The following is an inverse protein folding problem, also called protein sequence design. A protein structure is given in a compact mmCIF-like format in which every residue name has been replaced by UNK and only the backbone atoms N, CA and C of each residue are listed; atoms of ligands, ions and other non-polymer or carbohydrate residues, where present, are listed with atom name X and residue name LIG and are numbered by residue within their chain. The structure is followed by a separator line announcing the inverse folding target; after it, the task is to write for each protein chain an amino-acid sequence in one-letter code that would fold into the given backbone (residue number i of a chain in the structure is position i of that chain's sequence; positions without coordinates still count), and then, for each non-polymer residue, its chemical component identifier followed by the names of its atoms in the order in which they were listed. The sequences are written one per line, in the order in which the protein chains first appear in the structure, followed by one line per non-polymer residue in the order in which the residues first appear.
data_IF_666220141278
#
_entry.id   IF_666220141278
#
_cell.length_a   1.000
_cell.length_b   1.000
_cell.length_c   1.000
_cell.angle_alpha   90.00
_cell.angle_beta   90.00
_cell.angle_gamma   90.00
#
_symmetry.space_group_name_H-M   'P 1'
#
loop_
_entity.id
_entity.type
_entity.pdbx_description
1 polymer ?
#
# COMPACT_ATOMS: atom_id res chain seq x y z
N UNK A 1 32.84 11.23 71.74
CA UNK A 1 32.18 10.49 73.02
C UNK A 1 30.89 11.42 72.53
N UNK A 2 29.78 10.66 72.19
CA UNK A 2 28.37 10.78 72.48
C UNK A 2 27.53 9.70 71.95
N UNK A 3 26.36 9.22 72.36
CA UNK A 3 26.35 7.18 72.34
C UNK A 3 24.57 7.56 71.67
N UNK A 4 24.76 5.97 70.89
CA UNK A 4 23.61 5.82 70.59
C UNK A 4 21.86 6.02 71.23
N UNK A 5 21.31 6.15 70.04
CA UNK A 5 19.78 5.78 70.05
C UNK A 5 19.06 6.50 69.00
N UNK A 6 18.00 6.13 68.24
CA UNK A 6 17.28 5.03 67.86
C UNK A 6 16.52 5.01 66.57
N UNK A 7 16.80 3.96 65.55
CA UNK A 7 15.69 3.82 64.82
C UNK A 7 14.71 4.71 63.77
N UNK A 8 15.00 4.05 62.51
CA UNK A 8 13.46 3.39 61.62
C UNK A 8 14.14 3.51 60.29
N UNK A 9 13.51 2.42 59.69
CA UNK A 9 13.78 1.37 58.58
C UNK A 9 13.33 2.59 57.00
N UNK A 10 14.59 2.22 56.13
CA UNK A 10 14.19 1.62 54.62
C UNK A 10 15.06 0.73 53.89
N UNK A 11 14.47 0.16 53.62
CA UNK A 11 14.44 -0.28 52.49
C UNK A 11 15.45 -0.43 51.74
N UNK A 12 16.46 -1.82 51.59
CA UNK A 12 17.83 -1.45 50.87
C UNK A 12 17.63 -1.37 49.21
N UNK A 13 18.96 -0.35 48.63
CA UNK A 13 18.91 -0.78 47.16
C UNK A 13 19.78 -2.16 46.90
N UNK A 14 19.38 -2.41 45.48
CA UNK A 14 20.26 -3.14 45.25
C UNK A 14 20.22 -3.03 43.43
N UNK A 15 21.42 -2.93 42.88
CA UNK A 15 21.88 -3.12 41.75
C UNK A 15 21.74 -4.29 41.47
N UNK A 16 20.89 -4.62 40.21
CA UNK A 16 22.05 -5.38 38.91
C UNK A 16 20.89 -5.47 37.70
N UNK A 17 21.75 -5.69 36.73
CA UNK A 17 20.92 -6.12 35.09
C UNK A 17 20.04 -5.84 34.90
N UNK A 18 20.66 -4.96 33.63
CA UNK A 18 20.24 -5.18 32.27
C UNK A 18 21.21 -4.67 31.07
N UNK A 19 22.45 -4.97 30.77
CA UNK A 19 22.97 -4.77 29.57
C UNK A 19 22.48 -5.81 28.23
N UNK A 20 21.89 -4.69 27.22
CA UNK A 20 20.98 -5.74 26.68
C UNK A 20 20.92 -4.97 25.26
N UNK A 21 21.68 -4.22 24.52
CA UNK A 21 21.92 -3.99 23.39
C UNK A 21 20.95 -3.65 22.19
N UNK A 22 20.78 -2.86 21.71
CA UNK A 22 19.46 -3.17 20.46
C UNK A 22 18.87 -2.12 20.18
N UNK A 23 19.76 -0.83 19.79
CA UNK A 23 19.48 0.46 19.49
C UNK A 23 20.09 0.45 17.90
N UNK A 24 21.24 -0.47 17.39
CA UNK A 24 21.75 0.00 15.80
C UNK A 24 21.29 -0.42 14.21
N UNK A 25 19.86 -0.73 14.56
CA UNK A 25 19.84 -0.79 13.27
C UNK A 25 18.96 0.58 12.64
N UNK A 26 18.20 1.17 13.30
CA UNK A 26 17.99 2.25 12.65
C UNK A 26 18.48 3.71 12.22
N UNK A 27 20.01 3.35 13.21
CA UNK A 27 21.11 4.68 12.82
C UNK A 27 21.99 3.90 11.50
N UNK A 28 21.75 2.79 11.23
CA UNK A 28 22.64 2.09 9.68
C UNK A 28 21.80 2.55 8.67
N UNK A 29 20.29 3.02 8.35
CA UNK A 29 19.52 3.63 7.18
C UNK A 29 19.61 4.97 7.15
N UNK A 30 20.22 5.52 8.34
CA UNK A 30 20.24 6.82 8.30
C UNK A 30 21.71 7.36 7.28
N UNK A 31 23.12 7.13 7.48
CA UNK A 31 24.41 7.13 7.01
C UNK A 31 23.91 7.24 5.84
N UNK A 32 23.42 6.74 4.99
CA UNK A 32 23.43 6.78 3.43
C UNK A 32 22.49 7.98 2.86
N UNK A 33 21.77 8.67 3.52
CA UNK A 33 21.37 9.93 2.73
C UNK A 33 22.26 11.25 2.70
N UNK A 34 22.41 11.38 1.31
CA UNK A 34 23.26 12.97 1.13
C UNK A 34 22.33 14.16 1.44
N UNK A 35 23.68 14.69 2.62
CA UNK A 35 22.75 15.66 2.96
C UNK A 35 22.45 17.35 1.70
N UNK A 36 21.76 17.44 1.82
CA UNK A 36 21.20 18.83 1.11
C UNK A 36 21.59 18.65 -0.50
N UNK A 37 20.23 18.08 -1.32
CA UNK A 37 19.92 18.34 -2.48
C UNK A 37 19.09 19.89 -2.46
N UNK A 38 19.50 20.78 -2.94
CA UNK A 38 18.86 21.80 -3.22
C UNK A 38 17.42 20.98 -3.75
N UNK A 39 16.15 21.81 -2.94
CA UNK A 39 15.04 20.93 -4.35
C UNK A 39 14.82 22.17 -5.15
N UNK A 40 14.64 21.72 -6.53
CA UNK A 40 13.77 22.93 -7.30
C UNK A 40 12.31 22.30 -6.88
N UNK A 41 11.88 23.79 -6.58
CA UNK A 41 10.60 24.41 -6.02
C UNK A 41 9.44 23.74 -7.35
N UNK A 42 9.05 22.15 -6.53
CA UNK A 42 8.37 21.29 -7.58
C UNK A 42 7.15 21.84 -7.50
N UNK A 43 6.96 22.36 -9.13
CA UNK A 43 5.17 23.29 -9.18
C UNK A 43 4.43 22.12 -9.04
N UNK A 44 3.99 22.58 -8.12
CA UNK A 44 2.55 21.89 -7.33
C UNK A 44 2.29 21.90 -8.81
N UNK A 45 1.90 20.75 -9.19
CA UNK A 45 0.91 20.65 -10.34
C UNK A 45 -0.19 20.24 -9.75
N UNK A 46 -0.99 20.82 -9.43
CA UNK A 46 -2.74 20.16 -9.16
C UNK A 46 -3.32 19.49 -9.76
N UNK A 47 -2.70 18.15 -9.55
CA UNK A 47 -3.82 17.14 -9.85
C UNK A 47 -4.65 17.28 -8.90
N UNK A 48 -5.71 16.78 -9.54
CA UNK A 48 -6.84 16.34 -8.52
C UNK A 48 -6.75 14.96 -8.16
N UNK A 49 -7.22 14.83 -7.20
CA UNK A 49 -7.70 13.34 -6.44
C UNK A 49 -7.85 12.34 -7.82
N UNK A 50 -7.78 11.28 -8.06
CA UNK A 50 -8.12 10.16 -8.99
C UNK A 50 -8.75 8.88 -8.83
N UNK A 51 -9.32 8.53 -8.99
CA UNK A 51 -9.94 7.47 -8.80
C UNK A 51 -9.42 5.68 -9.78
N UNK A 52 -8.73 4.99 -8.65
CA UNK A 52 -7.33 3.66 -9.61
C UNK A 52 -8.52 2.36 -9.37
N UNK A 53 -9.04 2.32 -10.13
CA UNK A 53 -9.96 0.81 -10.39
C UNK A 53 -8.51 -0.35 -9.99
N UNK A 54 -9.46 -1.43 -9.46
CA UNK A 54 -8.82 -2.63 -8.64
C UNK A 54 -9.78 -3.79 -9.58
N UNK A 55 -8.39 -4.81 -9.27
CA UNK A 55 -8.89 -6.12 -9.46
C UNK A 55 -8.16 -7.08 -8.98
N UNK A 56 -8.86 -7.77 -7.64
CA UNK A 56 -8.01 -8.73 -6.49
C UNK A 56 -8.60 -10.10 -7.38
N UNK A 57 -7.29 -10.72 -7.43
CA UNK A 57 -7.72 -12.10 -8.44
C UNK A 57 -6.99 -13.21 -6.89
N UNK A 58 -8.06 -14.38 -7.14
CA UNK A 58 -7.36 -15.39 -6.03
C UNK A 58 -8.01 -16.96 -6.95
N UNK A 59 -7.15 -17.69 -7.25
CA UNK A 59 -7.72 -18.60 -7.88
C UNK A 59 -8.38 -18.62 -9.05
N UNK A 60 -7.64 -17.40 -10.21
CA UNK A 60 -7.97 -17.32 -11.31
C UNK A 60 -9.56 -16.16 -11.27
N UNK A 61 -9.87 -16.36 -10.30
CA UNK A 61 -11.47 -15.94 -10.14
C UNK A 61 -10.80 -14.33 -9.55
N UNK A 62 -11.55 -13.39 -9.82
CA UNK A 62 -11.67 -12.00 -9.39
C UNK A 62 -12.78 -11.68 -7.98
N UNK A 63 -12.02 -11.41 -6.64
CA UNK A 63 -12.73 -11.58 -5.51
C UNK A 63 -12.18 -10.22 -5.31
N UNK A 64 -13.42 -9.99 -4.33
CA UNK A 64 -13.31 -9.18 -2.86
C UNK A 64 -13.65 -9.60 -1.75
N UNK A 65 -12.32 -9.67 -1.18
CA UNK A 65 -12.10 -10.29 0.47
C UNK A 65 -12.36 -9.07 1.46
N UNK A 66 -12.28 -9.12 3.16
CA UNK A 66 -12.18 -8.75 3.66
C UNK A 66 -10.40 -9.15 4.22
N UNK A 67 -9.57 -7.96 4.22
CA UNK A 67 -7.95 -8.23 3.96
C UNK A 67 -7.48 -9.17 5.18
N UNK A 68 -8.25 -8.53 6.38
CA UNK A 68 -8.00 -8.84 7.63
C UNK A 68 -8.26 -10.70 7.98
N UNK A 69 -8.82 -11.00 7.18
CA UNK A 69 -9.35 -12.51 6.98
C UNK A 69 -8.56 -13.55 6.04
N UNK A 70 -7.18 -12.78 5.37
CA UNK A 70 -6.11 -13.62 4.83
C UNK A 70 -5.36 -13.97 5.56
N UNK A 71 -5.63 -14.58 7.05
CA UNK A 71 -5.15 -15.42 7.55
C UNK A 71 -4.38 -16.55 6.88
N UNK A 72 -3.38 -17.20 7.21
CA UNK A 72 -2.25 -18.44 6.08
C UNK A 72 -3.01 -19.28 5.80
N UNK A 73 -3.17 -19.82 4.81
CA UNK A 73 -3.89 -20.71 3.61
C UNK A 73 -2.35 -21.91 4.05
N UNK A 74 -1.60 -21.90 4.74
CA UNK A 74 -0.59 -23.07 5.41
C UNK A 74 -1.80 -24.39 5.96
N UNK A 75 -2.35 -24.77 5.19
CA UNK A 75 -2.36 -26.63 5.24
C UNK A 75 -4.04 -26.77 6.52
N UNK A 76 -5.09 -26.76 6.42
CA UNK A 76 -6.22 -27.02 6.87
C UNK A 76 -7.13 -25.99 7.50
N UNK A 77 -7.39 -25.17 7.94
CA UNK A 77 -8.14 -24.12 8.27
C UNK A 77 -8.33 -22.56 8.67
N UNK A 78 -8.55 -22.19 8.07
CA UNK A 78 -9.43 -20.97 7.80
C UNK A 78 -10.28 -20.11 6.29
N UNK A 79 -11.37 -20.00 6.49
CA UNK A 79 -11.93 -19.62 5.31
C UNK A 79 -11.99 -18.59 5.00
N UNK A 80 -10.84 -18.03 4.13
CA UNK A 80 -11.01 -16.39 3.06
C UNK A 80 -12.13 -15.95 3.18
N UNK A 81 -12.62 -15.00 4.37
CA UNK A 81 -13.96 -14.58 3.81
C UNK A 81 -13.79 -13.51 2.62
N UNK A 82 -14.98 -13.96 1.65
CA UNK A 82 -15.11 -13.63 0.70
C UNK A 82 -16.64 -12.63 0.37
N UNK A 83 -16.38 -11.10 0.42
CA UNK A 83 -17.35 -10.61 -0.09
C UNK A 83 -18.11 -10.93 -1.24
N UNK A 84 -17.47 -10.97 -1.85
CA UNK A 84 -17.68 -10.98 -3.42
C UNK A 84 -16.93 -12.00 -4.77
N UNK A 85 -17.60 -13.15 -5.33
CA UNK A 85 -16.89 -13.67 -6.18
C UNK A 85 -17.24 -13.22 -7.85
N UNK A 86 -17.23 -12.63 -8.79
CA UNK A 86 -17.50 -12.85 -10.08
C UNK A 86 -17.39 -13.69 -10.86
N UNK A 87 -18.28 -13.78 -11.74
CA UNK A 87 -18.94 -14.09 -13.00
C UNK A 87 -17.76 -13.51 -14.30
N UNK A 88 -17.74 -12.57 -14.11
CA UNK A 88 -17.31 -12.09 -15.09
C UNK A 88 -15.22 -12.05 -15.03
N UNK A 89 -14.10 -12.29 -15.87
CA UNK A 89 -12.99 -12.38 -15.85
C UNK A 89 -12.49 -11.52 -15.47
N UNK A 90 -10.96 -11.15 -15.07
CA UNK A 90 -10.20 -10.36 -14.84
C UNK A 90 -10.20 -9.43 -16.43
N UNK A 91 -10.12 -10.11 -17.49
CA UNK A 91 -10.21 -9.49 -18.54
C UNK A 91 -11.11 -8.60 -19.06
N UNK A 92 -12.59 -9.01 -18.74
CA UNK A 92 -13.66 -7.98 -18.29
C UNK A 92 -14.02 -7.05 -18.13
N UNK A 93 -13.08 -6.78 -16.38
CA UNK A 93 -13.06 -5.95 -15.88
C UNK A 93 -12.02 -5.15 -16.21
N UNK A 94 -10.68 -5.26 -16.90
CA UNK A 94 -9.68 -4.18 -17.46
C UNK A 94 -10.61 -4.01 -18.68
N UNK A 95 -11.52 -4.59 -19.16
CA UNK A 95 -11.91 -3.89 -20.58
C UNK A 95 -12.84 -3.10 -20.19
N UNK A 96 -13.68 -3.22 -19.37
CA UNK A 96 -14.49 -1.33 -18.81
C UNK A 96 -13.64 -0.59 -18.15
N UNK A 97 -12.45 -0.77 -17.66
CA UNK A 97 -11.33 0.45 -17.60
C UNK A 97 -11.15 1.05 -18.47
N UNK A 98 -10.30 0.31 -19.23
CA UNK A 98 -9.95 1.02 -20.44
C UNK A 98 -11.11 1.44 -21.29
N UNK A 99 -12.35 1.07 -21.56
CA UNK A 99 -13.82 1.90 -22.30
C UNK A 99 -13.42 2.94 -21.03
N UNK A 100 -13.42 3.12 -20.11
CA UNK A 100 -13.61 4.69 -19.21
C UNK A 100 -12.54 5.01 -18.87
N UNK A 101 -11.53 5.18 -20.03
CA UNK A 101 -9.83 5.91 -19.53
C UNK A 101 -9.58 5.73 -18.22
N UNK A 102 -9.83 5.08 -17.62
CA UNK A 102 -9.46 5.21 -16.10
C UNK A 102 -7.83 4.32 -16.14
N UNK A 103 -6.47 4.94 -15.59
CA UNK A 103 -5.41 4.45 -15.68
C UNK A 103 -4.36 4.38 -14.37
N UNK A 104 -3.46 3.31 -14.22
CA UNK A 104 -3.28 3.25 -13.01
C UNK A 104 -3.60 2.35 -12.30
N UNK A 105 -4.83 1.99 -12.43
CA UNK A 105 -5.19 0.60 -11.58
C UNK A 105 -4.42 -0.42 -11.28
N UNK A 106 -4.49 -1.08 -10.40
CA UNK A 106 -4.01 -2.59 -10.14
C UNK A 106 -4.89 -3.70 -10.02
N UNK A 107 -3.94 -4.34 -10.51
CA UNK A 107 -4.12 -6.08 -10.60
C UNK A 107 -3.30 -6.96 -9.56
N UNK A 108 -4.21 -7.14 -8.74
CA UNK A 108 -3.34 -7.95 -7.53
C UNK A 108 -3.74 -10.05 -7.41
N UNK A 109 -2.12 -10.09 -7.38
CA UNK A 109 -2.73 -12.04 -7.41
C UNK A 109 -2.59 -12.26 -5.89
N UNK A 110 -3.65 -12.74 -5.05
CA UNK A 110 -3.69 -13.13 -3.79
C UNK A 110 -2.82 -14.25 -3.29
N UNK A 111 -3.02 -15.30 -4.64
CA UNK A 111 -2.10 -16.43 -4.34
C UNK A 111 -0.83 -16.12 -5.45
N UNK A 112 -0.40 -17.52 -5.42
CA UNK A 112 1.01 -17.55 -6.17
C UNK A 112 0.09 -18.51 -7.17
N UNK A 113 -0.57 -18.72 -7.36
CA UNK A 113 -1.32 -20.29 -8.28
C UNK A 113 -0.98 -19.98 -9.54
N UNK A 114 -1.09 -20.89 -10.46
CA UNK A 114 -0.53 -20.59 -11.98
C UNK A 114 -2.14 -20.27 -12.27
N UNK A 115 -3.10 -20.16 -12.13
CA UNK A 115 -4.76 -19.78 -12.38
C UNK A 115 -4.80 -18.05 -12.29
N UNK A 116 -4.01 -17.94 -10.94
CA UNK A 116 -4.09 -16.33 -10.85
C UNK A 116 -3.09 -15.66 -12.06
N UNK A 117 -2.16 -16.10 -12.06
CA UNK A 117 -1.18 -15.63 -12.92
C UNK A 117 -1.74 -15.43 -14.06
N UNK A 118 -2.46 -16.50 -15.08
CA UNK A 118 -3.27 -16.20 -16.18
C UNK A 118 -4.15 -15.04 -16.62
N UNK A 119 -4.69 -14.97 -15.27
CA UNK A 119 -6.00 -14.01 -14.88
C UNK A 119 -5.58 -12.84 -15.20
N UNK A 120 -4.27 -12.90 -14.43
CA UNK A 120 -3.38 -11.09 -14.19
C UNK A 120 -2.84 -10.69 -15.41
N UNK A 121 -2.58 -11.91 -16.32
CA UNK A 121 -1.74 -11.87 -17.72
C UNK A 121 -3.01 -11.50 -18.47
N UNK A 122 -4.20 -11.94 -18.38
CA UNK A 122 -5.29 -11.46 -19.24
C UNK A 122 -6.18 -10.11 -18.79
N UNK A 123 -5.98 -9.69 -17.96
CA UNK A 123 -6.49 -8.23 -17.66
C UNK A 123 -5.07 -7.60 -18.21
N UNK A 124 -4.25 -7.39 -18.42
CA UNK A 124 -2.82 -6.96 -18.75
C UNK A 124 -2.66 -6.90 -20.05
N UNK A 125 -3.46 -7.79 -20.92
CA UNK A 125 -3.62 -8.22 -22.35
C UNK A 125 -4.68 -7.26 -22.70
N UNK A 126 -5.58 -7.19 -22.30
CA UNK A 126 -7.52 -6.51 -22.51
C UNK A 126 -6.92 -4.91 -22.48
N UNK A 127 -6.06 -4.87 -21.32
CA UNK A 127 -6.10 -3.17 -20.85
C UNK A 127 -3.63 -2.50 -21.40
N UNK A 128 -3.17 -3.25 -22.07
CA UNK A 128 -1.83 -3.10 -22.68
C UNK A 128 -1.15 -1.30 -21.77
N UNK A 129 -0.67 -1.50 -20.80
CA UNK A 129 -0.27 -0.18 -20.02
C UNK A 129 -1.49 0.61 -19.50
N UNK A 130 -2.09 0.18 -19.50
CA UNK A 130 -3.36 0.43 -18.35
C UNK A 130 -3.12 0.44 -17.24
N UNK A 131 -2.93 -0.88 -16.52
CA UNK A 131 -3.00 -1.90 -15.78
C UNK A 131 -1.80 -1.42 -14.51
N UNK A 132 -1.31 -1.43 -13.16
CA UNK A 132 0.10 -2.02 -12.62
C UNK A 132 -0.59 -3.48 -12.17
N UNK A 133 0.30 -4.21 -12.13
CA UNK A 133 0.38 -5.53 -11.24
C UNK A 133 1.26 -6.14 -9.91
N UNK A 134 0.71 -6.77 -9.21
CA UNK A 134 1.02 -6.92 -8.27
C UNK A 134 0.64 -8.47 -7.46
N UNK A 135 1.55 -8.98 -6.46
CA UNK A 135 1.06 -10.47 -5.64
C UNK A 135 2.49 -11.45 -5.78
N UNK A 136 3.24 -11.43 -5.02
CA UNK A 136 4.55 -12.48 -5.60
C UNK A 136 5.77 -11.84 -6.79
N UNK A 137 5.31 -10.49 -6.99
CA UNK A 137 6.62 -9.88 -7.67
C UNK A 137 7.82 -9.99 -6.81
N UNK A 138 9.16 -10.19 -7.71
CA UNK A 138 10.51 -10.41 -7.52
C UNK A 138 11.28 -9.75 -8.95
N UNK A 139 12.33 -10.17 -8.48
CA UNK A 139 13.52 -9.66 -9.69
C UNK A 139 13.74 -10.92 -10.75
N UNK A 140 12.85 -11.87 -10.50
CA UNK A 140 13.36 -13.12 -11.33
C UNK A 140 11.93 -13.03 -12.17
N UNK A 141 10.44 -12.01 -12.15
CA UNK A 141 9.37 -11.89 -12.78
C UNK A 141 8.93 -10.85 -13.19
N UNK A 142 9.46 -9.49 -12.74
CA UNK A 142 8.89 -8.09 -12.62
C UNK A 142 9.01 -7.90 -14.32
N UNK A 143 10.29 -8.09 -15.05
CA UNK A 143 10.44 -7.79 -16.52
C UNK A 143 8.97 -8.40 -17.46
N UNK A 144 9.41 -9.63 -17.07
CA UNK A 144 8.31 -10.52 -17.77
C UNK A 144 6.70 -10.07 -17.94
N UNK A 145 5.78 -9.49 -16.81
CA UNK A 145 5.13 -8.49 -16.18
C UNK A 145 5.14 -7.04 -17.52
N UNK A 146 5.71 -6.77 -16.96
CA UNK A 146 6.02 -5.38 -17.89
C UNK A 146 5.61 -5.90 -19.85
N UNK A 147 6.58 -6.66 -19.63
CA UNK A 147 6.95 -7.02 -21.43
C UNK A 147 5.05 -7.92 -21.88
N UNK A 148 4.33 -8.36 -20.77
CA UNK A 148 2.97 -8.82 -20.82
C UNK A 148 1.89 -7.51 -20.74
N UNK A 149 2.31 -6.22 -20.60
CA UNK A 149 1.58 -5.42 -20.96
C UNK A 149 1.34 -4.21 -19.47
N UNK A 150 1.83 -4.61 -18.19
CA UNK A 150 1.90 -3.96 -17.07
C UNK A 150 2.47 -2.53 -17.33
N UNK A 151 1.70 -1.75 -16.95
CA UNK A 151 2.27 -0.19 -17.05
C UNK A 151 3.31 -0.01 -15.75
N UNK A 152 3.25 -0.80 -14.49
CA UNK A 152 4.36 -1.06 -13.68
C UNK A 152 3.92 -2.12 -13.06
N UNK A 153 4.70 -2.59 -11.99
CA UNK A 153 5.48 -3.90 -11.28
C UNK A 153 4.85 -2.77 -9.43
N UNK A 154 4.14 -3.73 -8.94
CA UNK A 154 4.03 -3.43 -7.57
C UNK A 154 4.39 -4.53 -6.20
N UNK A 155 5.18 -3.73 -5.75
CA UNK A 155 6.37 -4.47 -4.88
C UNK A 155 6.42 -4.23 -3.43
N UNK A 156 5.59 -5.37 -2.97
CA UNK A 156 5.67 -4.98 -1.05
C UNK A 156 6.69 -6.19 -0.33
N UNK A 157 6.74 -7.76 -0.14
CA UNK A 157 7.29 -8.46 0.67
C UNK A 157 8.76 -9.16 -0.19
N UNK A 158 8.64 -8.76 -1.49
CA UNK A 158 10.08 -8.69 -2.09
C UNK A 158 11.25 -7.84 -1.25
N UNK A 159 10.95 -6.34 -1.45
CA UNK A 159 11.68 -5.54 -0.73
C UNK A 159 11.68 -5.89 0.68
N UNK A 160 10.45 -5.84 1.65
CA UNK A 160 10.20 -5.89 3.47
C UNK A 160 9.90 -6.79 3.20
N UNK A 161 11.18 -7.68 4.02
CA UNK A 161 11.24 -9.23 4.13
C UNK A 161 12.07 -9.39 5.69
N UNK A 162 11.56 -10.29 6.35
CA UNK A 162 11.62 -10.34 7.97
C UNK A 162 11.76 -8.91 8.90
N UNK A 163 10.46 -8.30 8.59
CA UNK A 163 10.32 -7.01 9.10
C UNK A 163 11.11 -5.71 8.74
N UNK A 164 12.15 -6.10 8.08
CA UNK A 164 13.44 -5.42 7.48
C UNK A 164 13.15 -4.79 5.88
N UNK A 165 13.74 -3.65 5.64
CA UNK A 165 13.88 -3.12 4.07
C UNK A 165 15.07 -3.97 3.88
N UNK A 166 15.00 -4.74 2.74
CA UNK A 166 15.99 -4.85 1.63
C UNK A 166 16.73 -4.30 0.77
N UNK A 167 17.50 -3.23 1.33
CA UNK A 167 18.02 -1.95 -0.45
C UNK A 167 18.62 -2.41 -1.06
N UNK A 168 18.89 -3.61 -0.95
CA UNK A 168 19.97 -3.99 -2.37
C UNK A 168 18.48 -5.03 -3.75
N UNK A 169 17.70 -5.17 -2.67
CA UNK A 169 16.40 -5.80 -3.83
C UNK A 169 16.18 -4.60 -4.04
N UNK A 170 15.73 -4.10 -3.13
CA UNK A 170 14.97 -2.46 -4.54
C UNK A 170 15.35 -1.89 -5.38
N UNK A 171 17.13 -1.75 -5.17
CA UNK A 171 18.23 -1.11 -6.30
C UNK A 171 18.13 -2.19 -7.22
N UNK A 172 18.54 -3.53 -6.84
CA UNK A 172 18.41 -4.62 -8.23
C UNK A 172 17.10 -4.06 -9.07
N UNK A 173 15.91 -4.14 -8.20
CA UNK A 173 14.60 -3.89 -9.08
C UNK A 173 14.41 -3.15 -9.69
N UNK A 174 14.95 -1.63 -9.05
CA UNK A 174 14.96 -0.29 -9.60
C UNK A 174 15.86 -0.45 -11.38
N UNK A 175 17.06 -1.37 -11.47
CA UNK A 175 18.20 -1.67 -12.48
C UNK A 175 17.39 -2.94 -13.38
N UNK A 176 16.48 -3.33 -13.39
CA UNK A 176 15.93 -4.57 -13.87
C UNK A 176 14.88 -3.19 -15.00
N UNK A 177 13.63 -3.19 -14.28
CA UNK A 177 12.94 -2.33 -14.62
C UNK A 177 12.32 -0.75 -15.09
N UNK A 178 13.45 -0.50 -14.18
CA UNK A 178 13.20 1.26 -14.15
C UNK A 178 12.42 1.83 -12.81
N UNK A 179 13.26 2.73 -12.10
CA UNK A 179 11.82 3.40 -11.20
C UNK A 179 10.86 3.91 -11.69
N UNK A 180 10.60 4.07 -12.77
CA UNK A 180 9.38 5.19 -13.74
C UNK A 180 8.36 3.85 -13.71
N UNK A 181 8.71 2.70 -13.38
CA UNK A 181 8.07 1.33 -13.50
C UNK A 181 7.50 0.33 -12.60
N UNK A 182 8.09 1.08 -10.96
CA UNK A 182 7.89 0.34 -10.08
C UNK A 182 6.97 1.09 -9.15
N UNK A 183 6.47 0.25 -8.30
CA UNK A 183 4.80 1.01 -7.69
C UNK A 183 5.59 0.52 -6.61
N UNK A 184 5.75 0.98 -4.82
CA UNK A 184 5.91 0.55 -3.67
C UNK A 184 4.55 0.06 -3.01
N UNK A 185 4.16 -0.67 -2.61
CA UNK A 185 2.78 -1.08 -1.44
C UNK A 185 3.26 -0.61 -0.36
N UNK A 186 3.13 0.06 0.32
CA UNK A 186 3.13 0.35 1.69
C UNK A 186 2.14 0.24 2.82
N UNK A 187 1.56 -0.69 2.68
CA UNK A 187 0.75 -1.35 3.46
C UNK A 187 0.37 -1.45 4.65
N UNK A 188 0.05 -0.81 5.69
CA UNK A 188 0.67 -0.42 7.00
C UNK A 188 -0.83 -0.29 8.30
N UNK A 189 -0.38 -0.22 9.29
CA UNK A 189 -0.88 -0.28 10.62
C UNK A 189 -0.79 0.65 11.62
N UNK A 190 -1.60 1.04 12.22
CA UNK A 190 -1.30 2.10 13.02
C UNK A 190 -0.46 1.13 14.42
N UNK A 191 0.71 1.44 15.16
CA UNK A 191 1.20 1.24 16.38
C UNK A 191 1.15 2.29 17.14
N UNK A 192 0.86 1.44 18.44
CA UNK A 192 1.42 3.17 19.05
C UNK A 192 1.32 4.72 18.50
N UNK A 193 0.62 5.10 17.80
CA UNK A 193 0.24 6.40 16.85
C UNK A 193 1.13 6.95 15.94
N UNK A 194 1.77 5.61 15.42
CA UNK A 194 2.20 5.69 14.28
C UNK A 194 2.09 4.15 13.36
N UNK A 195 1.80 4.83 11.77
CA UNK A 195 2.20 3.95 10.77
C UNK A 195 3.50 3.21 10.63
N UNK A 196 3.07 1.62 10.83
CA UNK A 196 3.99 1.28 10.32
C UNK A 196 3.72 -0.05 9.29
N UNK A 197 4.58 -0.29 8.33
CA UNK A 197 4.63 -0.77 7.59
C UNK A 197 4.60 -2.24 7.77
N UNK A 198 3.67 -3.26 7.12
CA UNK A 198 3.49 -4.68 7.68
C UNK A 198 3.45 -5.11 6.10
N UNK A 199 3.79 -6.72 6.51
CA UNK A 199 3.79 -7.80 5.29
C UNK A 199 3.51 -8.91 5.63
N UNK A 200 3.47 -9.94 5.13
CA UNK A 200 2.92 -11.31 5.25
C UNK A 200 1.23 -11.47 5.44
N UNK A 201 0.69 -10.62 4.46
CA UNK A 201 -0.74 -10.57 4.38
C UNK A 201 -1.25 -9.61 6.00
N UNK A 202 -0.08 -8.60 5.77
CA UNK A 202 -0.43 -7.37 7.07
C UNK A 202 -0.29 -8.49 8.66
N UNK A 203 0.27 -9.25 8.93
CA UNK A 203 0.47 -9.90 9.94
C UNK A 203 1.84 -9.59 10.69
N UNK A 204 2.98 -8.82 9.75
CA UNK A 204 4.52 -8.68 10.30
C UNK A 204 4.44 -7.34 10.03
N UNK A 205 5.00 -6.96 11.44
CA UNK A 205 5.20 -5.67 10.97
C UNK A 205 6.39 -5.19 10.89
N UNK A 206 7.18 -4.63 10.05
CA UNK A 206 8.37 -3.71 9.90
C UNK A 206 9.04 -3.07 10.86
N UNK A 207 9.91 -2.96 11.07
CA UNK A 207 10.79 -1.36 11.63
C UNK A 207 10.81 -0.33 11.07
N UNK A 208 9.63 -0.13 10.08
CA UNK A 208 9.79 0.73 8.77
C UNK A 208 8.62 1.33 9.29
N UNK A 209 8.91 2.47 9.77
CA UNK A 209 7.19 3.85 10.75
C UNK A 209 7.54 4.44 8.95
N UNK A 210 6.00 4.95 8.55
CA UNK A 210 5.96 5.77 7.85
C UNK A 210 5.58 7.10 8.67
N UNK A 211 6.64 7.88 7.25
CA UNK A 211 6.56 9.72 8.00
C UNK A 211 7.29 10.08 6.31
N UNK A 212 7.75 11.59 6.62
CA UNK A 212 8.66 12.10 5.04
C UNK A 212 9.49 11.52 4.80
N UNK A 213 10.58 11.27 5.77
CA UNK A 213 11.81 11.19 5.94
C UNK A 213 11.95 9.72 4.81
N UNK A 214 11.21 9.18 5.42
CA UNK A 214 10.97 7.48 4.53
C UNK A 214 10.45 7.87 3.67
N UNK A 215 9.18 8.60 3.17
CA UNK A 215 8.64 8.61 2.03
C UNK A 215 9.47 9.03 1.06
N UNK A 216 10.27 10.49 1.53
CA UNK A 216 11.38 11.01 0.67
C UNK A 216 12.57 9.68 0.18
N UNK A 217 12.80 9.06 1.17
CA UNK A 217 13.95 8.24 0.50
C UNK A 217 13.20 6.79 -0.36
N UNK A 218 12.45 6.43 -0.34
CA UNK A 218 11.33 5.27 -0.78
C UNK A 218 10.78 5.92 -2.22
N UNK A 219 11.09 7.38 -2.43
CA UNK A 219 10.79 8.50 -3.63
C UNK A 219 11.52 7.70 -4.56
N UNK A 220 12.97 7.60 -3.84
CA UNK A 220 13.98 8.28 -5.02
C UNK A 220 14.08 6.56 -6.18
N UNK A 221 13.27 5.73 -5.65
CA UNK A 221 13.16 4.10 -5.81
C UNK A 221 11.86 4.04 -6.83
N UNK A 222 11.01 4.55 -6.87
CA UNK A 222 9.52 4.17 -6.97
C UNK A 222 8.83 5.26 -7.47
N UNK A 223 7.80 4.90 -8.49
CA UNK A 223 6.97 6.23 -9.41
C UNK A 223 6.29 6.62 -8.79
N UNK A 224 5.49 5.59 -8.11
CA UNK A 224 4.38 5.40 -7.30
C UNK A 224 4.27 5.06 -6.13
N UNK A 225 3.56 5.44 -4.95
CA UNK A 225 3.15 4.43 -3.74
C UNK A 225 1.63 3.98 -3.96
N UNK A 226 1.42 2.64 -3.56
CA UNK A 226 0.20 2.13 -2.90
C UNK A 226 0.22 2.03 -2.02
N UNK A 227 -0.99 2.82 -0.95
CA UNK A 227 -1.11 2.55 0.54
C UNK A 227 -2.50 2.17 0.91
N UNK A 228 -2.44 0.95 1.96
CA UNK A 228 -3.35 0.01 2.08
C UNK A 228 -3.67 0.43 3.60
N UNK A 229 -4.65 0.98 4.15
CA UNK A 229 -5.19 1.22 5.46
C UNK A 229 -6.18 0.31 6.35
N UNK A 230 -5.07 -0.56 6.66
CA UNK A 230 -5.60 -1.71 6.67
C UNK A 230 -6.48 -2.28 7.93
N UNK A 231 -6.10 -1.39 8.65
CA UNK A 231 -7.56 -1.57 10.08
C UNK A 231 -8.44 -0.99 9.43
N UNK A 232 -8.94 -0.64 8.11
CA UNK A 232 -10.82 -0.19 7.61
C UNK A 232 -10.49 -0.92 6.15
N UNK A 233 -10.09 -1.73 5.77
CA UNK A 233 -9.52 -2.40 4.45
C UNK A 233 -11.15 -3.26 4.11
N UNK A 234 -11.56 -3.32 3.09
CA UNK A 234 -12.16 -4.53 3.05
C UNK A 234 -13.59 -4.94 3.80
N UNK A 235 -13.41 -3.38 5.22
CA UNK A 235 -14.66 -3.82 6.60
C UNK A 235 -15.99 -2.68 6.24
N UNK A 236 -15.60 -1.92 5.04
CA UNK A 236 -16.98 -1.26 4.83
C UNK A 236 -17.14 0.08 6.27
N UNK A 237 -16.65 0.31 7.09
CA UNK A 237 -16.29 1.08 8.07
C UNK A 237 -15.53 2.22 8.34
N UNK A 238 -15.56 3.11 7.13
CA UNK A 238 -15.01 4.26 6.62
C UNK A 238 -13.69 4.76 6.94
N UNK A 239 -12.93 5.36 6.02
CA UNK A 239 -11.65 5.78 6.02
C UNK A 239 -11.38 6.04 6.73
N UNK A 240 -9.62 5.85 6.65
CA UNK A 240 -8.42 6.40 7.80
C UNK A 240 -7.98 7.49 7.46
N UNK A 241 -8.55 8.93 7.81
CA UNK A 241 -8.68 9.89 7.18
C UNK A 241 -7.30 10.42 7.58
N UNK A 242 -6.68 10.17 8.98
CA UNK A 242 -4.98 10.33 9.19
C UNK A 242 -3.99 9.84 8.51
N UNK A 243 -4.33 8.58 8.03
CA UNK A 243 -3.44 8.06 7.03
C UNK A 243 -3.03 8.72 5.84
N UNK A 244 -4.62 9.35 5.48
CA UNK A 244 -4.68 10.12 3.92
C UNK A 244 -4.19 11.19 3.86
N UNK A 245 -4.05 11.96 5.59
CA UNK A 245 -3.59 13.53 5.35
C UNK A 245 -2.08 13.12 5.85
N UNK A 246 -1.54 12.28 6.64
CA UNK A 246 -0.51 11.58 6.50
C UNK A 246 1.03 11.65 4.81
N UNK A 247 -0.30 10.98 3.76
CA UNK A 247 0.19 11.24 2.56
C UNK A 247 0.35 12.04 1.97
N UNK A 248 -1.19 13.11 1.86
CA UNK A 248 -1.34 14.19 1.04
C UNK A 248 -0.33 15.62 1.29
N UNK A 249 0.63 15.32 2.89
CA UNK A 249 1.45 16.14 3.38
C UNK A 249 2.77 15.95 3.04
N UNK A 250 2.82 14.87 3.16
CA UNK A 250 4.37 14.14 2.87
C UNK A 250 4.66 13.74 1.42
N UNK A 251 4.11 12.62 0.70
CA UNK A 251 4.53 12.39 -0.23
C UNK A 251 4.97 12.93 -1.45
N UNK A 252 6.36 12.86 -1.91
CA UNK A 252 7.18 13.41 -2.72
C UNK A 252 6.79 13.19 -4.05
N UNK A 253 6.00 11.60 -4.47
CA UNK A 253 5.33 11.31 -5.69
C UNK A 253 3.70 11.03 -5.34
N UNK A 254 3.34 10.52 -6.45
CA UNK A 254 2.07 9.94 -6.60
C UNK A 254 1.65 8.79 -5.58
N UNK A 255 0.69 8.75 -4.75
CA UNK A 255 0.17 7.99 -4.15
C UNK A 255 -1.11 7.78 -4.25
N UNK A 256 -1.71 6.33 -4.29
CA UNK A 256 -2.80 5.55 -3.85
C UNK A 256 -3.60 4.93 -2.59
N UNK A 257 -4.24 5.23 -2.37
CA UNK A 257 -4.55 4.80 -0.92
C UNK A 257 -5.80 4.49 -1.18
N UNK A 258 -5.97 2.90 -0.57
CA UNK A 258 -6.99 1.24 -0.83
C UNK A 258 -7.09 1.25 0.98
N UNK A 259 -8.47 1.43 0.92
CA UNK A 259 -9.09 1.05 2.40
C UNK A 259 -9.97 1.44 2.70
N UNK A 260 -11.70 1.23 3.27
CA UNK A 260 -12.77 2.11 3.55
C UNK A 260 -13.63 2.33 2.93
N UNK A 261 -13.80 2.79 2.03
CA UNK A 261 -14.67 3.59 1.30
C UNK A 261 -15.42 2.77 1.40
N UNK A 262 -17.00 3.63 1.50
CA UNK A 262 -17.74 3.10 1.70
C UNK A 262 -19.59 4.09 0.62
N UNK A 263 -19.20 5.41 0.75
CA UNK A 263 -20.05 6.00 0.17
C UNK A 263 -19.19 7.26 -0.95
N UNK A 264 -20.04 7.84 -1.69
CA UNK A 264 -18.96 9.18 -2.49
C UNK A 264 -19.08 9.87 -1.48
N UNK A 265 -19.10 10.69 -0.47
CA UNK A 265 -19.08 11.26 0.62
C UNK A 265 -16.99 11.09 1.12
N UNK A 266 -16.93 9.76 0.78
CA UNK A 266 -15.87 9.53 1.41
C UNK A 266 -14.83 9.91 0.38
N UNK A 267 -14.88 9.99 -0.97
CA UNK A 267 -14.19 10.01 -2.01
C UNK A 267 -13.92 11.82 -1.35
N UNK A 268 -14.54 12.36 -1.16
CA UNK A 268 -14.66 14.20 -1.08
C UNK A 268 -13.70 14.30 0.17
N UNK A 269 -13.96 13.34 1.15
CA UNK A 269 -13.33 13.24 2.54
C UNK A 269 -11.69 13.21 2.02
N UNK A 270 -11.36 12.21 0.97
CA UNK A 270 -10.24 11.39 0.66
C UNK A 270 -9.95 13.03 0.20
N UNK A 271 -10.44 13.33 -1.04
CA UNK A 271 -9.56 14.44 -1.94
C UNK A 271 -9.02 15.67 -0.97
N UNK A 272 -9.76 16.03 -0.02
CA UNK A 272 -9.77 17.06 1.47
C UNK A 272 -8.53 16.70 2.03
N UNK A 273 -8.69 15.60 2.76
CA UNK A 273 -7.57 15.03 3.64
C UNK A 273 -6.22 15.09 3.21
N UNK A 274 -6.11 14.68 1.65
CA UNK A 274 -5.45 14.15 0.88
C UNK A 274 -4.75 15.30 -0.05
N UNK A 275 -5.05 16.72 0.67
CA UNK A 275 -5.03 18.02 -0.27
C UNK A 275 -4.62 17.76 -1.93
N UNK A 276 -5.69 16.73 -2.37
CA UNK A 276 -6.14 16.69 -3.98
C UNK A 276 -5.33 16.22 -4.43
N UNK A 277 -4.01 15.45 -3.52
CA UNK A 277 -2.74 15.07 -4.12
C UNK A 277 -2.76 13.06 -3.88
N UNK A 278 -3.69 12.81 -3.03
CA UNK A 278 -4.05 11.35 -3.08
C UNK A 278 -5.01 10.54 -4.05
N UNK A 279 -4.73 9.88 -4.83
CA UNK A 279 -5.67 9.14 -5.76
C UNK A 279 -6.09 8.07 -4.84
N UNK A 280 -7.25 7.41 -5.25
CA UNK A 280 -8.29 6.02 -4.13
C UNK A 280 -8.70 5.51 -5.02
N UNK A 281 -8.49 4.08 -4.42
CA UNK A 281 -8.87 2.95 -4.59
C UNK A 281 -10.44 2.37 -4.04
N UNK A 282 -11.18 1.94 -4.67
CA UNK A 282 -12.61 1.72 -4.62
C UNK A 282 -12.77 0.01 -4.80
N UNK A 283 -12.60 -0.94 -3.97
CA UNK A 283 -13.14 -2.36 -4.30
C UNK A 283 -14.41 -2.86 -3.96
N UNK A 284 -15.02 -3.60 -2.85
CA UNK A 284 -15.90 -4.33 -2.08
C UNK A 284 -17.25 -3.09 -2.14
N UNK A 285 -16.73 -1.55 -1.62
CA UNK A 285 -18.50 -1.19 -2.12
C UNK A 285 -18.90 -0.54 -3.53
N UNK A 286 -17.65 -1.53 -4.79
CA UNK A 286 -19.04 -0.97 -5.78
C UNK A 286 -19.49 -1.74 -5.95
N UNK A 287 -20.66 -1.55 -6.91
CA UNK A 287 -21.85 -2.80 -7.27
C UNK A 287 -21.25 -3.64 -8.37
N UNK A 288 -20.29 -3.13 -9.06
CA UNK A 288 -20.01 -4.05 -9.73
C UNK A 288 -18.88 -5.22 -9.25
N UNK A 289 -18.85 -5.07 -7.33
CA UNK A 289 -18.09 -6.22 -7.12
C UNK A 289 -19.35 -6.36 -5.70
N UNK A 290 -20.76 -6.41 -6.49
CA UNK A 290 -21.77 -6.72 -5.16
C UNK A 290 -21.81 -5.70 -3.79
N UNK A 291 -21.37 -4.69 -3.87
CA UNK A 291 -21.68 -3.28 -2.96
C UNK A 291 -22.85 -2.18 -3.60
N UNK A 292 -22.78 -1.22 -2.63
CA UNK A 292 -24.31 -0.98 -3.37
C UNK A 292 -23.44 0.64 -3.28
N UNK A 293 -22.27 0.99 -3.97
CA UNK A 293 -21.68 1.93 -4.40
C UNK A 293 -21.36 2.35 -5.97
N UNK A 294 -22.16 3.46 -6.39
CA UNK A 294 -22.97 2.63 -7.84
C UNK A 294 -21.02 3.37 -8.86
N UNK A 295 -20.66 2.25 -9.31
CA UNK A 295 -19.58 2.40 -10.14
C UNK A 295 -19.60 3.57 -11.35
N UNK A 296 -20.51 4.43 -11.95
CA UNK A 296 -20.83 4.63 -12.78
C UNK A 296 -21.01 5.83 -12.15
N UNK A 297 -21.37 6.12 -10.77
CA UNK A 297 -21.31 7.62 -10.08
C UNK A 297 -19.38 7.69 -9.64
N UNK A 298 -18.88 6.78 -9.30
CA UNK A 298 -17.31 6.97 -9.36
C UNK A 298 -16.70 7.10 -10.33
N UNK A 299 -16.62 7.08 -11.41
CA UNK A 299 -16.37 7.50 -12.75
C UNK A 299 -16.93 9.29 -13.13
N UNK A 300 -17.59 9.13 -12.68
CA UNK A 300 -18.41 10.39 -13.23
C UNK A 300 -17.85 11.69 -12.13
N UNK A 301 -17.41 10.93 -10.87
CA UNK A 301 -16.63 11.82 -9.83
C UNK A 301 -15.34 12.23 -10.36
N UNK A 302 -14.68 11.00 -10.77
CA UNK A 302 -13.01 11.37 -11.91
C UNK A 302 -12.78 11.91 -12.77
N UNK A 303 -13.68 11.63 -13.70
CA UNK A 303 -14.14 12.78 -14.82
C UNK A 303 -14.01 14.25 -14.54
N UNK A 304 -15.18 14.97 -13.71
CA UNK A 304 -15.07 16.06 -13.20
C UNK A 304 -13.66 16.22 -12.48
N UNK A 305 -12.91 15.66 -11.84
CA UNK A 305 -11.81 15.82 -11.23
C UNK A 305 -10.40 16.33 -12.24
N UNK A 306 -10.21 15.91 -13.72
CA UNK A 306 -10.01 15.64 -14.66
C UNK A 306 -10.29 16.97 -15.08
N UNK A 307 -11.39 17.46 -15.27
CA UNK A 307 -11.55 18.80 -15.88
C UNK A 307 -11.55 20.22 -15.18
N UNK A 308 -11.24 19.66 -13.50
CA UNK A 308 -10.72 20.85 -12.84
C UNK A 308 -9.15 20.91 -12.74
N UNK A 309 -8.56 19.91 -13.41
CA UNK A 309 -6.99 19.88 -13.71
C UNK A 309 -6.36 20.74 -14.79
N UNK A 310 -7.28 20.91 -15.64
CA UNK A 310 -6.92 21.59 -16.76
C UNK A 310 -7.25 23.22 -16.06
#
# INVERSE_FOLDING_TARGET
MRVYSLRSTSTPSFSAIFNGNNNNNQQKFMDAVPSSISRPRAMSIKCGARFRPCIDIHKGKVKQIVGSTLQDLKEGGSSLVTNFESDKSAAEYASLYKEDGLTGGHVIMLGADPLSKSAATEALHAYPGGLQVGGGINADNALSYIEEGASHVIVTSYVFNNGQMDLQRLKYLVRIVGKQRLVLDLSCRKKEGKYTIVTDRWQKFTDVCLDQKILDFLALYADEFLVHGVDVEGKKLGIDEELVTLLGRHSPIPATYAGGVTVMSDLETIKVAGMERVDVTVGSALDIFGGNLAYKDVVAWHTQQKALTV
#
